data_IF_002302825907
#
_entry.id   IF_002302825907
#
_cell.length_a   1.000
_cell.length_b   1.000
_cell.length_c   1.000
_cell.angle_alpha   90.00
_cell.angle_beta   90.00
_cell.angle_gamma   90.00
#
_symmetry.space_group_name_H-M   'P 1'
#
loop_
_entity.id
_entity.type
_entity.pdbx_description
1 polymer ?
#
# COMPACT_ATOMS: atom_id res chain seq x y z
N UNK A 1 -8.22 -12.57 -4.10
CA UNK A 1 -6.59 -11.42 -3.79
C UNK A 1 -6.47 -10.15 -4.87
N UNK A 2 -6.86 -10.21 -6.01
CA UNK A 2 -6.65 -9.25 -7.30
C UNK A 2 -7.74 -8.37 -6.71
N UNK A 3 -8.83 -8.68 -6.45
CA UNK A 3 -9.49 -7.67 -5.71
C UNK A 3 -9.39 -6.42 -4.57
N UNK A 4 -8.28 -7.33 -3.91
CA UNK A 4 -8.26 -6.31 -2.78
C UNK A 4 -6.93 -6.23 -3.32
N UNK A 5 -6.06 -6.08 -4.05
CA UNK A 5 -5.14 -5.67 -4.45
C UNK A 5 -4.94 -4.21 -5.66
N UNK A 6 -6.24 -4.37 -6.36
CA UNK A 6 -6.54 -3.21 -7.23
C UNK A 6 -7.52 -2.12 -6.24
N UNK A 7 -8.41 -2.56 -5.28
CA UNK A 7 -9.53 -1.42 -4.61
C UNK A 7 -8.07 -0.73 -3.90
N UNK A 8 -6.93 -1.23 -3.26
CA UNK A 8 -6.33 -1.12 -2.38
C UNK A 8 -5.23 0.22 -2.62
N UNK A 9 -5.08 -0.36 -4.27
CA UNK A 9 -4.21 0.16 -5.24
C UNK A 9 -4.77 1.68 -5.50
N UNK A 10 -6.49 1.79 -5.85
CA UNK A 10 -6.93 2.98 -6.34
C UNK A 10 -7.74 3.77 -5.06
N UNK A 11 -7.68 3.15 -3.98
CA UNK A 11 -7.90 3.87 -2.85
C UNK A 11 -6.80 4.73 -2.23
N UNK A 12 -5.73 4.47 -2.52
CA UNK A 12 -4.51 4.56 -2.06
C UNK A 12 -3.94 5.99 -2.91
N UNK A 13 -4.32 5.56 -4.20
CA UNK A 13 -4.50 6.70 -5.50
C UNK A 13 -5.07 8.15 -5.31
N UNK A 14 -6.00 7.43 -5.13
CA UNK A 14 -7.25 8.89 -5.00
C UNK A 14 -7.20 9.66 -3.47
N UNK A 15 -6.66 8.37 -2.69
CA UNK A 15 -6.92 8.71 -1.61
C UNK A 15 -5.24 10.07 -1.57
N UNK A 16 -4.50 10.22 -1.69
CA UNK A 16 -3.13 10.68 -1.78
C UNK A 16 -3.49 11.74 -2.62
N UNK A 17 -4.14 12.04 -3.57
CA UNK A 17 -4.22 12.90 -4.78
C UNK A 17 -5.44 14.13 -3.68
N UNK A 18 -6.37 13.54 -3.35
CA UNK A 18 -7.16 14.73 -2.78
C UNK A 18 -6.47 14.80 -1.55
N UNK A 19 -6.03 14.10 -0.82
CA UNK A 19 -5.49 14.29 0.51
C UNK A 19 -4.25 15.51 0.36
N UNK A 20 -3.15 15.51 -0.56
CA UNK A 20 -2.40 16.20 -1.16
C UNK A 20 -2.77 17.46 -1.71
N UNK A 21 -3.84 17.47 -2.25
CA UNK A 21 -4.69 18.78 -2.78
C UNK A 21 -5.11 19.52 -1.96
N UNK A 22 -5.70 18.78 -0.72
CA UNK A 22 -6.39 19.30 0.13
C UNK A 22 -5.77 20.23 1.23
N UNK A 23 -4.32 19.52 1.66
CA UNK A 23 -3.14 19.79 2.29
C UNK A 23 -2.15 20.70 1.82
N UNK A 24 -2.27 21.49 0.66
CA UNK A 24 -1.55 21.72 -0.31
C UNK A 24 -0.26 21.54 -0.53
N UNK A 25 -0.09 20.14 -0.26
CA UNK A 25 1.16 19.38 -0.05
C UNK A 25 2.34 19.73 -1.64
N UNK A 26 3.36 19.25 -1.70
CA UNK A 26 4.26 19.51 -2.95
C UNK A 26 4.07 18.30 -3.63
N UNK A 27 4.21 18.56 -5.24
CA UNK A 27 3.84 18.13 -6.90
C UNK A 27 4.39 16.77 -6.44
N UNK A 28 5.65 16.62 -5.78
CA UNK A 28 6.17 15.45 -5.92
C UNK A 28 5.18 14.81 -5.02
N UNK A 29 4.71 14.75 -3.75
CA UNK A 29 3.58 14.19 -2.85
C UNK A 29 2.67 13.66 -3.42
N UNK A 30 2.01 14.73 -4.62
CA UNK A 30 0.37 14.18 -5.35
C UNK A 30 1.10 13.48 -6.31
N UNK A 31 2.46 13.22 -6.70
CA UNK A 31 2.51 12.09 -7.94
C UNK A 31 3.35 11.39 -7.38
N UNK A 32 3.98 11.01 -6.51
CA UNK A 32 4.70 10.11 -6.29
C UNK A 32 4.04 8.93 -5.09
N UNK A 33 3.51 9.52 -3.63
CA UNK A 33 3.57 9.26 -2.53
C UNK A 33 3.03 7.92 -3.04
N UNK A 34 2.00 8.18 -3.56
CA UNK A 34 0.99 6.60 -3.90
C UNK A 34 1.86 5.33 -4.36
N UNK A 35 3.13 5.06 -4.91
CA UNK A 35 3.60 4.25 -5.33
C UNK A 35 4.27 3.93 -3.97
N UNK A 36 4.87 4.67 -3.29
CA UNK A 36 5.78 4.59 -2.01
C UNK A 36 4.65 3.67 -0.61
N UNK A 37 3.39 3.92 -0.70
CA UNK A 37 2.63 3.51 -0.35
C UNK A 37 2.00 2.48 -0.46
N UNK A 38 2.40 1.85 -1.47
CA UNK A 38 2.03 0.69 -1.91
C UNK A 38 2.58 -0.94 -0.96
N UNK A 39 3.55 -0.79 -0.54
CA UNK A 39 3.99 -2.12 0.76
C UNK A 39 3.05 -1.88 1.44
N UNK A 40 2.62 -3.17 1.69
CA UNK A 40 1.93 -3.78 3.23
C UNK A 40 2.43 -4.92 3.37
N UNK A 41 2.42 -5.24 4.78
CA UNK A 41 2.73 -7.06 5.24
C UNK A 41 1.95 -7.10 6.53
N UNK A 42 3.50 -7.43 7.67
CA UNK A 42 3.16 -7.38 8.98
C UNK A 42 1.95 -7.23 9.77
N UNK A 43 1.47 -5.79 9.73
CA UNK A 43 -0.59 -5.72 10.31
C UNK A 43 -1.16 -6.19 9.50
N UNK A 44 -0.70 -6.26 8.46
CA UNK A 44 -2.45 -6.62 7.56
C UNK A 44 -2.25 -8.14 7.83
N UNK A 45 -1.07 -9.27 8.04
CA UNK A 45 -1.24 -10.48 8.11
C UNK A 45 -1.48 -10.55 9.55
N UNK A 46 -1.08 -9.84 10.76
CA UNK A 46 -1.63 -9.72 11.96
C UNK A 46 -2.71 -9.68 12.17
N UNK A 47 -3.31 -8.79 11.34
CA UNK A 47 -5.01 -8.66 11.86
C UNK A 47 -6.11 -9.90 10.73
N UNK A 48 -5.40 -10.58 9.36
CA UNK A 48 -5.95 -11.40 9.20
C UNK A 48 -6.26 -12.64 10.15
N UNK A 49 -4.82 -12.70 10.90
CA UNK A 49 -5.00 -13.99 11.95
C UNK A 49 -5.44 -13.91 13.09
N UNK A 50 -6.30 -12.32 13.46
CA UNK A 50 -7.49 -12.41 14.36
C UNK A 50 -8.69 -12.70 14.12
N UNK A 51 -8.98 -12.97 12.60
CA UNK A 51 -10.28 -13.75 11.94
C UNK A 51 -10.70 -15.00 12.27
N UNK A 52 -9.10 -15.95 12.84
CA UNK A 52 -9.34 -17.10 13.33
C UNK A 52 -10.26 -17.20 14.61
N UNK A 53 -10.09 -16.15 15.95
CA UNK A 53 -10.53 -16.08 16.32
C UNK A 53 -11.94 -15.39 16.46
N UNK A 54 -12.24 -15.15 15.93
CA UNK A 54 -13.64 -14.72 15.97
C UNK A 54 -14.83 -15.32 15.13
N UNK A 55 -15.82 -16.02 16.08
CA UNK A 55 -16.62 -16.89 15.56
C UNK A 55 -17.74 -16.26 14.09
N UNK A 56 -17.83 -14.95 14.04
CA UNK A 56 -18.80 -14.21 12.81
C UNK A 56 -17.81 -14.52 11.76
N UNK A 57 -16.83 -15.04 11.74
CA UNK A 57 -16.23 -15.30 9.99
C UNK A 57 -16.01 -16.57 10.21
N UNK A 58 -15.85 -17.82 10.82
CA UNK A 58 -16.34 -18.96 10.88
C UNK A 58 -16.03 -19.24 9.73
N UNK A 59 -17.45 -19.05 8.94
CA UNK A 59 -17.61 -19.52 7.59
C UNK A 59 -17.09 -18.78 6.09
N UNK A 60 -16.02 -17.75 6.42
CA UNK A 60 -15.56 -17.29 5.76
C UNK A 60 -13.86 -16.58 5.92
N UNK A 61 -13.86 -17.59 7.02
CA UNK A 61 -12.35 -17.28 7.75
C UNK A 61 -11.38 -17.46 6.37
N UNK A 62 -11.01 -18.78 5.78
CA UNK A 62 -10.40 -19.43 5.05
C UNK A 62 -9.72 -18.83 3.62
N UNK A 63 -11.38 -18.10 3.57
CA UNK A 63 -11.09 -17.89 2.25
C UNK A 63 -10.87 -15.87 2.43
N UNK A 64 -10.97 -15.26 3.78
CA UNK A 64 -10.66 -14.21 3.64
C UNK A 64 -9.37 -14.43 4.29
N UNK A 65 -8.20 -14.81 4.96
CA UNK A 65 -7.09 -15.32 5.05
C UNK A 65 -6.25 -15.58 3.71
N UNK A 66 -6.82 -16.55 2.90
CA UNK A 66 -5.64 -16.79 1.92
C UNK A 66 -6.25 -15.76 0.89
N UNK A 67 -7.41 -14.77 0.46
CA UNK A 67 -6.79 -14.07 -0.12
C UNK A 67 -6.09 -12.70 0.39
N UNK A 68 -6.05 -12.69 1.73
CA UNK A 68 -5.29 -11.83 2.36
C UNK A 68 -3.74 -11.53 1.80
N UNK A 69 -3.41 -13.01 2.47
CA UNK A 69 -2.24 -13.74 2.29
C UNK A 69 -1.48 -13.42 0.87
N UNK A 70 -2.05 -13.76 -0.35
CA UNK A 70 -1.86 -13.83 -1.69
C UNK A 70 -2.33 -11.91 -2.24
N UNK A 71 -2.76 -11.51 -1.14
CA UNK A 71 -2.39 -10.02 -1.49
C UNK A 71 -1.80 -9.22 -1.15
N UNK A 72 -1.04 -9.84 0.06
CA UNK A 72 0.47 -9.84 0.32
C UNK A 72 1.61 -9.92 -0.22
N UNK A 73 1.78 -10.98 -0.79
CA UNK A 73 2.69 -11.77 -1.43
C UNK A 73 2.69 -10.87 -3.01
N UNK A 74 1.70 -10.56 -3.66
CA UNK A 74 1.87 -9.82 -4.99
C UNK A 74 2.26 -8.77 -4.31
N UNK A 75 2.19 -8.25 -3.48
CA UNK A 75 1.93 -6.77 -2.96
C UNK A 75 3.61 -6.63 -2.77
N UNK A 76 4.50 -7.05 -2.34
CA UNK A 76 5.80 -7.66 -1.81
C UNK A 76 6.71 -7.62 -2.88
N UNK A 77 6.01 -8.42 -4.04
CA UNK A 77 7.02 -8.29 -5.25
C UNK A 77 7.09 -7.12 -6.10
N UNK A 78 5.81 -6.37 -6.09
CA UNK A 78 5.51 -5.08 -6.84
C UNK A 78 6.13 -3.98 -5.97
N UNK A 79 5.63 -3.78 -5.05
CA UNK A 79 6.06 -2.84 -4.38
C UNK A 79 7.64 -2.50 -3.82
N UNK A 80 8.52 -2.94 -3.91
CA UNK A 80 9.69 -2.84 -3.74
C UNK A 80 10.54 -1.73 -5.09
N UNK A 81 9.71 -2.40 -6.34
CA UNK A 81 10.65 -1.67 -7.57
C UNK A 81 9.77 -0.19 -7.41
N UNK A 82 8.51 -0.09 -7.37
CA UNK A 82 7.70 0.93 -7.29
C UNK A 82 8.18 1.95 -5.99
N UNK A 83 8.81 1.89 -5.40
CA UNK A 83 8.55 2.81 -3.73
C UNK A 83 10.28 3.11 -4.27
N UNK A 84 11.27 2.57 -5.03
CA UNK A 84 12.33 2.97 -5.65
C UNK A 84 11.79 4.11 -6.81
N UNK A 85 11.04 3.16 -7.77
CA UNK A 85 11.12 4.46 -8.67
C UNK A 85 9.87 5.72 -7.95
N UNK A 86 9.37 5.75 -7.14
CA UNK A 86 8.77 7.03 -6.49
C UNK A 86 9.52 7.47 -5.70
N UNK A 87 11.09 7.22 -5.07
CA UNK A 87 11.64 7.68 -3.81
C UNK A 87 12.67 8.38 -5.22
N UNK A 88 12.98 7.79 -6.78
CA UNK A 88 14.21 8.64 -7.32
C UNK A 88 13.01 10.01 -8.10
N UNK A 89 11.94 9.57 -8.72
CA UNK A 89 11.17 10.42 -8.98
C UNK A 89 10.88 11.33 -8.21
N UNK A 90 10.74 11.34 -7.05
CA UNK A 90 10.34 12.35 -6.64
C UNK A 90 11.96 13.36 -5.81
N UNK A 91 12.68 13.12 -6.37
CA UNK A 91 14.15 13.39 -5.93
C UNK A 91 14.97 13.30 -5.16
N UNK A 92 14.30 12.76 -3.97
CA UNK A 92 14.73 11.58 -2.82
C UNK A 92 15.79 11.05 -3.00
N UNK A 93 15.93 10.65 -3.91
CA UNK A 93 17.02 9.34 -3.66
C UNK A 93 18.60 9.66 -3.98
N UNK A 94 18.91 11.37 -4.29
CA UNK A 94 20.35 12.30 -4.02
C UNK A 94 20.06 13.08 -3.26
N UNK A 95 21.33 12.90 -2.54
CA UNK A 95 21.89 13.83 -1.59
C UNK A 95 22.62 14.85 -2.36
N UNK A 96 22.04 16.09 -2.78
CA UNK A 96 22.21 17.22 -2.98
C UNK A 96 21.39 18.49 -2.41
N UNK A 97 21.41 18.46 -0.89
CA UNK A 97 21.61 19.14 -0.33
C UNK A 97 22.48 19.44 0.47
N UNK A 98 23.90 19.99 0.72
CA UNK A 98 24.66 20.49 1.40
C UNK A 98 25.16 21.84 0.80
N UNK A 99 24.69 23.21 0.61
CA UNK A 99 24.85 24.42 0.13
C UNK A 99 24.25 25.35 1.07
#
# INVERSE_FOLDING_TARGET
AAVLVTARFIGKYLGVRVGASISRAPAEVKKYLSFGLFPIAGVTIGLAMLIKQRPAFSSIESIMINAIIASVIINEIVAPPLTKFAIFKAGEASKKHYK
#
